data_IF_080922971687
#
_entry.id   IF_080922971687
#
_cell.length_a   1.000
_cell.length_b   1.000
_cell.length_c   1.000
_cell.angle_alpha   90.00
_cell.angle_beta   90.00
_cell.angle_gamma   90.00
#
_symmetry.space_group_name_H-M   'P 1'
#
loop_
_entity.id
_entity.type
_entity.pdbx_description
1 polymer ?
#
# COMPACT_ATOMS: atom_id res chain seq x y z
N UNK A 1 12.96 -9.53 -3.36
CA UNK A 1 12.56 -8.63 -2.81
C UNK A 1 13.82 -7.57 -2.72
N UNK A 2 14.87 -7.98 -1.60
CA UNK A 2 15.81 -7.52 -1.09
C UNK A 2 16.75 -7.63 -2.32
N UNK A 3 16.87 -7.82 -3.21
CA UNK A 3 18.03 -7.48 -4.45
C UNK A 3 17.70 -6.45 -5.60
N UNK A 4 16.40 -6.63 -5.28
CA UNK A 4 15.75 -5.35 -6.21
C UNK A 4 15.88 -4.11 -5.41
N UNK A 5 15.18 -4.11 -3.84
CA UNK A 5 15.53 -2.90 -2.89
C UNK A 5 16.79 -2.84 -2.90
N UNK A 6 18.08 -3.24 -2.97
CA UNK A 6 19.67 -2.62 -3.40
C UNK A 6 19.76 -2.63 -4.31
N UNK A 7 18.96 -3.06 -5.76
CA UNK A 7 19.77 -2.26 -7.09
C UNK A 7 19.28 -0.88 -7.64
N UNK A 8 17.92 -0.52 -6.84
CA UNK A 8 17.35 0.71 -6.93
C UNK A 8 17.43 1.75 -5.65
N UNK A 9 18.72 0.98 -5.17
CA UNK A 9 19.75 2.45 -3.60
C UNK A 9 18.13 2.41 -2.15
N UNK A 10 17.32 2.30 -2.37
CA UNK A 10 16.13 1.60 -1.48
C UNK A 10 16.73 0.88 -0.35
N UNK A 11 16.11 1.43 0.87
CA UNK A 11 16.67 0.25 2.29
C UNK A 11 15.41 -0.20 2.89
N UNK A 12 13.89 0.80 2.38
CA UNK A 12 12.82 0.35 2.86
C UNK A 12 11.85 0.31 1.86
N UNK A 13 10.48 -0.50 1.93
CA UNK A 13 8.92 -0.02 1.38
C UNK A 13 8.04 -0.25 2.05
N UNK A 14 6.90 0.50 1.09
CA UNK A 14 5.34 0.13 1.84
C UNK A 14 4.82 -0.23 0.34
N UNK A 15 3.66 -1.42 0.53
CA UNK A 15 2.32 -1.22 -0.66
C UNK A 15 1.24 -0.48 -0.21
N UNK A 16 0.81 0.19 -0.99
CA UNK A 16 -0.68 0.97 -0.55
C UNK A 16 -1.68 0.92 -0.98
N UNK A 17 -3.07 1.13 -0.80
CA UNK A 17 -4.28 0.94 -1.76
C UNK A 17 -4.87 1.59 -1.32
N UNK A 18 -5.89 2.52 -1.58
CA UNK A 18 -7.13 3.19 -1.59
C UNK A 18 -8.61 2.70 -1.42
N UNK A 19 -8.06 1.48 -2.04
CA UNK A 19 -8.96 0.52 -2.49
C UNK A 19 -10.40 -0.30 -1.06
N UNK A 20 -11.35 -0.41 -1.15
CA UNK A 20 -12.30 -1.22 0.18
C UNK A 20 -12.04 -0.27 1.22
N UNK A 21 -11.82 0.79 1.51
CA UNK A 21 -12.03 1.91 2.66
C UNK A 21 -12.26 0.56 3.82
N UNK A 22 -11.92 0.89 5.27
CA UNK A 22 -11.99 0.17 6.37
C UNK A 22 -12.86 -1.17 5.76
N UNK A 23 -11.88 -2.35 4.86
CA UNK A 23 -12.28 -2.97 4.80
C UNK A 23 -13.95 -3.52 4.14
N UNK A 24 -14.36 -2.53 3.30
CA UNK A 24 -15.83 -2.94 2.65
C UNK A 24 -15.59 -2.49 1.42
N UNK A 25 -16.35 -3.76 0.93
CA UNK A 25 -16.64 -3.30 -0.36
C UNK A 25 -17.06 -2.29 -1.17
N UNK A 26 -16.76 -1.78 -2.33
CA UNK A 26 -16.91 -0.59 -2.95
C UNK A 26 -17.12 -0.55 -4.37
N UNK A 27 -17.75 -0.55 -4.87
CA UNK A 27 -17.98 -0.40 -6.49
C UNK A 27 -16.26 -0.17 -6.88
N UNK A 28 -15.95 -0.98 -8.33
CA UNK A 28 -15.21 -0.65 -8.80
C UNK A 28 -14.82 0.95 -9.44
N UNK A 29 -15.71 1.67 -10.01
CA UNK A 29 -15.37 3.03 -10.05
C UNK A 29 -14.92 3.78 -9.25
N UNK A 30 -15.52 3.75 -7.79
CA UNK A 30 -15.16 4.10 -6.64
C UNK A 30 -13.62 3.91 -6.30
N UNK A 31 -13.48 2.40 -6.35
CA UNK A 31 -11.88 2.14 -6.29
C UNK A 31 -11.11 2.80 -6.84
N UNK A 32 -11.03 2.86 -8.43
CA UNK A 32 -10.28 3.39 -9.47
C UNK A 32 -10.08 4.76 -8.86
N UNK A 33 -11.18 5.68 -8.86
CA UNK A 33 -11.31 7.03 -8.43
C UNK A 33 -10.50 7.32 -7.20
N UNK A 34 -10.39 6.64 -6.23
CA UNK A 34 -9.59 6.58 -4.84
C UNK A 34 -8.17 6.51 -5.02
N UNK A 35 -7.87 5.24 -5.54
CA UNK A 35 -6.59 4.78 -6.06
C UNK A 35 -5.86 6.05 -7.08
N UNK A 36 -6.78 6.36 -7.97
CA UNK A 36 -6.20 7.94 -8.63
C UNK A 36 -5.18 8.89 -8.03
N UNK A 37 -6.05 9.14 -6.85
CA UNK A 37 -6.55 10.25 -5.81
C UNK A 37 -4.79 9.97 -4.81
N UNK A 38 -4.28 8.52 -4.51
CA UNK A 38 -3.51 8.07 -3.86
C UNK A 38 -2.54 8.20 -4.68
N UNK A 39 -2.16 7.94 -5.95
CA UNK A 39 -1.20 7.97 -7.08
C UNK A 39 -0.74 9.40 -6.71
N UNK A 40 -1.74 10.65 -7.28
CA UNK A 40 -1.78 12.01 -7.31
C UNK A 40 -0.85 12.04 -6.07
N UNK A 41 -1.06 12.05 -4.63
CA UNK A 41 -0.78 11.87 -3.51
C UNK A 41 0.84 11.93 -3.48
N UNK A 42 1.10 10.76 -3.83
CA UNK A 42 2.20 9.90 -3.83
C UNK A 42 3.44 10.54 -4.79
N UNK A 43 2.64 10.86 -6.29
CA UNK A 43 3.50 12.01 -6.92
C UNK A 43 3.63 13.32 -6.87
N UNK A 44 3.35 13.74 -5.96
CA UNK A 44 2.88 15.14 -5.12
C UNK A 44 3.75 15.40 -3.95
N UNK A 45 3.21 14.28 -3.37
CA UNK A 45 4.65 14.53 -2.41
C UNK A 45 5.93 13.56 -2.46
N UNK A 46 6.52 13.23 -4.04
CA UNK A 46 7.98 13.21 -4.51
C UNK A 46 8.25 11.68 -4.45
N UNK A 47 7.36 10.77 -4.39
CA UNK A 47 7.45 9.80 -4.67
C UNK A 47 7.03 8.92 -5.86
N UNK A 48 8.06 8.05 -6.51
CA UNK A 48 7.81 7.56 -8.14
C UNK A 48 6.77 6.21 -7.77
N UNK A 49 5.81 5.51 -7.40
CA UNK A 49 4.71 4.54 -6.96
C UNK A 49 5.08 3.08 -8.42
N UNK A 50 5.25 2.36 -8.49
CA UNK A 50 5.08 1.26 -9.22
C UNK A 50 3.80 0.93 -8.87
N UNK A 51 3.32 0.39 -10.30
CA UNK A 51 1.36 -0.32 -10.21
C UNK A 51 1.94 -1.19 -9.47
N UNK A 52 0.66 -1.57 -8.73
CA UNK A 52 0.91 -3.11 -8.27
C UNK A 52 -0.68 -3.73 -8.02
N UNK A 53 -1.18 -5.26 -7.58
CA UNK A 53 -2.03 -5.47 -7.11
C UNK A 53 -2.27 -6.52 -6.46
N UNK A 54 -3.04 -6.62 -5.87
CA UNK A 54 -3.58 -7.03 -4.14
C UNK A 54 -4.12 -8.41 -5.15
N UNK A 55 -4.24 -9.66 -5.38
CA UNK A 55 -4.54 -10.83 -5.75
C UNK A 55 -4.84 -11.53 -4.78
N UNK A 56 -6.33 -11.96 -4.51
CA UNK A 56 -6.98 -12.82 -3.66
C UNK A 56 -6.48 -14.57 -4.54
N UNK A 57 -6.41 -15.68 -2.74
CA UNK A 57 -6.24 -16.31 -3.53
C UNK A 57 -7.37 -17.90 -4.44
N UNK A 58 -8.53 -17.24 -4.30
CA UNK A 58 -9.39 -17.23 -4.64
C UNK A 58 -9.98 -16.83 -5.46
N UNK A 59 -10.88 -16.61 -6.42
CA UNK A 59 -11.41 -15.85 -7.57
C UNK A 59 -13.08 -15.05 -7.24
N UNK A 60 -12.51 -15.47 -5.98
CA UNK A 60 -14.31 -14.40 -5.17
C UNK A 60 -14.05 -13.09 -4.77
N UNK A 61 -12.83 -12.53 -4.92
CA UNK A 61 -12.67 -10.97 -5.17
C UNK A 61 -11.76 -10.68 -6.00
N UNK A 62 -12.01 -9.60 -6.45
CA UNK A 62 -11.58 -8.74 -8.06
C UNK A 62 -9.98 -8.62 -7.16
N UNK A 63 -9.24 -8.37 -8.57
CA UNK A 63 -7.74 -8.15 -8.42
C UNK A 63 -7.94 -6.85 -7.67
N UNK A 64 -7.57 -5.73 -6.87
CA UNK A 64 -7.18 -4.84 -6.27
C UNK A 64 -6.12 -4.10 -6.97
N UNK A 65 -6.77 -2.81 -7.35
CA UNK A 65 -5.07 -1.66 -7.70
C UNK A 65 -4.25 -1.63 -6.72
N UNK A 66 -2.79 -0.86 -6.27
CA UNK A 66 -1.92 -0.92 -4.79
C UNK A 66 -0.93 -0.30 -5.59
N UNK A 67 -0.45 0.19 -4.74
CA UNK A 67 1.48 1.06 -5.09
C UNK A 67 2.30 0.21 -4.12
N UNK A 68 3.23 -0.10 -5.16
CA UNK A 68 4.54 -0.30 -4.35
C UNK A 68 5.65 0.95 -4.31
N UNK A 69 5.87 1.37 -3.11
CA UNK A 69 6.64 2.80 -3.22
C UNK A 69 8.30 1.73 -2.21
N UNK A 70 9.23 2.26 -3.27
CA UNK A 70 10.31 2.26 -2.34
C UNK A 70 10.83 3.69 -2.04
N UNK A 71 11.66 3.31 -1.39
CA UNK A 71 12.00 4.41 0.40
C UNK A 71 10.94 5.39 1.03
N UNK A 72 9.74 4.48 1.05
CA UNK A 72 9.08 4.82 1.98
C UNK A 72 8.93 4.66 3.73
N UNK A 73 8.25 5.51 4.50
CA UNK A 73 8.64 5.11 5.64
C UNK A 73 7.37 4.23 6.40
N UNK A 74 7.44 3.73 7.29
CA UNK A 74 5.88 2.93 7.73
C UNK A 74 5.67 3.97 8.23
N UNK A 75 6.00 5.03 9.01
CA UNK A 75 5.26 5.94 9.88
C UNK A 75 4.32 6.75 8.77
N UNK A 76 4.94 7.20 7.62
CA UNK A 76 4.48 8.28 6.01
C UNK A 76 3.26 7.32 5.59
N UNK A 77 3.43 5.81 5.39
CA UNK A 77 2.68 4.88 4.76
C UNK A 77 1.64 4.88 5.75
N UNK A 78 1.76 4.79 6.82
CA UNK A 78 0.62 4.41 7.81
C UNK A 78 -0.27 5.85 7.60
N UNK A 79 0.15 6.73 7.71
CA UNK A 79 -0.35 8.39 7.71
C UNK A 79 -1.48 8.27 6.28
N UNK A 80 -0.91 8.14 4.88
CA UNK A 80 -1.42 8.02 4.12
C UNK A 80 -2.94 6.99 4.21
N UNK A 81 -2.25 5.74 4.54
CA UNK A 81 -3.04 4.52 5.02
C UNK A 81 -4.51 5.30 5.54
N UNK A 82 -3.93 5.78 6.75
CA UNK A 82 -4.92 6.12 7.94
C UNK A 82 -6.06 7.26 6.80
N UNK A 83 -5.54 8.00 6.03
CA UNK A 83 -6.17 9.48 5.15
C UNK A 83 -6.97 8.58 3.98
N UNK A 84 -6.43 7.26 3.26
CA UNK A 84 -7.40 6.79 2.31
C UNK A 84 -8.57 5.97 3.01
N UNK A 85 -8.20 5.90 4.48
CA UNK A 85 -9.15 4.91 4.97
C UNK A 85 -9.03 3.59 4.89
N UNK A 86 -7.75 3.04 4.80
CA UNK A 86 -7.16 1.83 5.22
C UNK A 86 -6.85 1.47 6.93
N UNK A 87 -7.14 0.11 6.85
CA UNK A 87 -6.78 -0.50 8.30
C UNK A 87 -5.10 -1.02 8.24
N UNK A 88 -4.84 -1.05 7.46
CA UNK A 88 -3.63 -1.47 7.55
C UNK A 88 -2.78 -1.38 5.94
N UNK A 89 -0.98 -1.57 6.09
CA UNK A 89 0.20 -1.30 4.84
C UNK A 89 0.74 -3.03 4.92
N UNK A 90 1.11 -3.57 3.51
CA UNK A 90 2.56 -4.24 3.97
C UNK A 90 3.97 -2.93 3.56
N UNK A 91 4.68 -3.00 4.58
CA UNK A 91 5.80 -2.63 4.54
C UNK A 91 6.98 -3.81 4.97
N UNK A 92 8.44 -3.28 4.83
CA UNK A 92 9.62 -4.15 4.60
C UNK A 92 10.59 -2.98 4.84
N UNK A 93 11.96 -3.78 5.33
CA UNK A 93 13.22 -2.92 5.12
C UNK A 93 14.41 -3.53 4.32
N UNK A 94 15.26 -3.16 5.14
CA UNK A 94 16.65 -3.53 3.82
C UNK A 94 16.61 -4.93 3.80
N UNK A 95 16.34 -6.17 4.53
CA UNK A 95 15.85 -7.47 4.47
C UNK A 95 14.57 -7.99 3.46
N UNK A 96 14.42 -6.98 2.55
CA UNK A 96 13.48 -7.46 1.56
C UNK A 96 11.94 -8.34 2.41
N UNK A 97 11.55 -8.45 3.83
CA UNK A 97 10.85 -9.04 4.47
C UNK A 97 9.62 -7.99 4.45
N UNK A 98 8.29 -8.63 4.00
CA UNK A 98 7.25 -8.03 4.30
C UNK A 98 6.61 -8.41 5.55
N UNK A 99 5.92 -6.70 6.14
CA UNK A 99 5.22 -7.32 7.94
C UNK A 99 3.90 -6.27 7.42
N UNK A 100 2.79 -7.27 8.16
CA UNK A 100 1.47 -5.74 7.63
C UNK A 100 1.49 -5.09 8.94
N UNK A 101 1.55 -3.97 9.32
CA UNK A 101 1.90 -2.66 10.18
C UNK A 101 0.20 -2.07 10.05
N UNK A 102 -0.89 -2.48 11.26
CA UNK A 102 -2.02 -1.58 11.58
C UNK A 102 -2.17 -0.01 11.64
N UNK A 103 -3.11 0.83 11.07
CA UNK A 103 -3.18 2.08 11.14
C UNK A 103 -3.90 2.41 12.41
N UNK A 104 -4.55 1.42 13.00
CA UNK A 104 -4.54 1.57 14.66
C UNK A 104 -3.86 0.67 15.08
N UNK A 105 -3.86 0.53 16.66
CA UNK A 105 -3.21 -0.50 17.01
C UNK A 105 -3.53 -1.47 17.42
N UNK A 106 -3.87 -2.35 16.25
CA UNK A 106 -4.80 -3.72 16.51
C UNK A 106 -3.58 -4.59 16.27
N UNK A 107 -2.62 -4.72 17.33
CA UNK A 107 -1.98 -5.99 17.80
C UNK A 107 -3.36 -6.26 18.60
N UNK A 108 -4.31 -7.64 18.30
CA UNK A 108 -5.03 -8.42 18.76
C UNK A 108 -6.54 -8.26 18.60
N UNK A 109 -7.33 -8.97 18.15
CA UNK A 109 -8.19 -9.28 18.62
C UNK A 109 -8.01 -11.28 17.96
#
# INVERSE_FOLDING_TARGET
MRCWLETAGATRFAIVTACNPGSQPVDAEQNALRQAQLECELLEAGFEPYAAENIADGSDWADEESCFIADMGRDEALALAMKHGQLAIVCGGADGLPELAWTSGQAGQ
#
